data_IF_953979930143
#
_entry.id   IF_953979930143
#
_cell.length_a   1.000
_cell.length_b   1.000
_cell.length_c   1.000
_cell.angle_alpha   90.00
_cell.angle_beta   90.00
_cell.angle_gamma   90.00
#
_symmetry.space_group_name_H-M   'P 1'
#
loop_
_entity.id
_entity.type
_entity.pdbx_description
1 polymer ?
#
# COMPACT_ATOMS: atom_id res chain seq x y z
N UNK A 1 15.45 -24.72 -10.28
CA UNK A 1 15.65 -23.69 -9.05
C UNK A 1 14.19 -23.10 -8.74
N UNK A 2 14.12 -23.44 -7.10
CA UNK A 2 13.02 -22.80 -6.52
C UNK A 2 13.67 -21.45 -6.12
N UNK A 3 12.34 -20.61 -5.85
CA UNK A 3 12.73 -19.28 -5.16
C UNK A 3 11.63 -18.98 -3.80
N UNK A 4 12.54 -18.44 -3.06
CA UNK A 4 11.80 -17.87 -1.93
C UNK A 4 11.51 -16.34 -2.00
N UNK A 5 10.44 -14.99 -2.00
CA UNK A 5 10.61 -14.42 -1.83
C UNK A 5 9.89 -13.55 -0.82
N UNK A 6 10.21 -12.44 -0.46
CA UNK A 6 9.28 -11.87 0.90
C UNK A 6 9.35 -10.60 0.31
N UNK A 7 7.93 -9.87 0.81
CA UNK A 7 7.77 -8.37 0.58
C UNK A 7 6.93 -7.58 2.33
N UNK A 8 7.97 -6.39 2.32
CA UNK A 8 7.25 -6.06 3.66
C UNK A 8 6.12 -5.19 3.60
N UNK A 9 5.03 -5.24 4.67
CA UNK A 9 3.71 -4.07 4.37
C UNK A 9 4.17 -2.58 4.48
N UNK A 10 3.49 -1.87 4.02
CA UNK A 10 3.69 0.30 4.16
C UNK A 10 2.36 0.52 5.44
N UNK A 11 3.13 1.78 5.59
CA UNK A 11 2.01 3.19 6.23
C UNK A 11 2.36 4.49 5.26
N UNK A 12 1.57 4.98 4.66
CA UNK A 12 1.54 6.11 4.52
C UNK A 12 1.59 6.99 6.04
N UNK A 13 2.85 7.63 6.04
CA UNK A 13 3.52 8.59 7.14
C UNK A 13 2.65 9.66 7.45
N UNK A 14 2.76 10.65 6.25
CA UNK A 14 2.05 11.53 5.45
C UNK A 14 2.19 12.04 4.19
N UNK A 15 0.91 12.60 3.32
CA UNK A 15 0.85 13.13 2.05
C UNK A 15 -0.43 12.17 1.57
N UNK A 16 -0.75 11.10 2.28
CA UNK A 16 -1.91 10.62 1.80
C UNK A 16 -3.20 11.08 1.84
N UNK A 17 -4.40 11.09 0.55
CA UNK A 17 -3.95 9.79 -0.12
C UNK A 17 -3.34 10.60 -1.85
N UNK A 18 -2.16 11.37 -1.72
CA UNK A 18 -1.55 12.11 -2.77
C UNK A 18 -1.29 11.16 -4.10
N UNK A 19 -1.30 10.29 -3.51
CA UNK A 19 -0.77 8.97 -4.48
C UNK A 19 -1.83 8.31 -5.63
N UNK A 20 -2.56 8.97 -4.77
CA UNK A 20 -3.96 8.10 -5.94
C UNK A 20 -4.68 8.97 -6.56
N UNK A 21 -4.73 10.39 -6.70
CA UNK A 21 -4.52 11.23 -7.22
C UNK A 21 -3.56 11.72 -8.69
N UNK A 22 -3.97 12.24 -9.87
CA UNK A 22 -3.17 13.17 -10.62
C UNK A 22 -2.76 14.43 -9.93
N UNK A 23 -1.75 15.32 -9.89
CA UNK A 23 -1.07 16.11 -9.45
C UNK A 23 0.39 16.55 -9.18
N UNK A 24 0.72 17.15 -8.57
CA UNK A 24 2.74 17.27 -8.15
C UNK A 24 2.39 16.88 -6.37
N UNK A 25 1.93 15.76 -6.60
CA UNK A 25 1.94 15.21 -4.97
C UNK A 25 3.10 14.50 -4.48
N UNK A 26 3.08 14.50 -3.25
CA UNK A 26 4.32 13.59 -2.57
C UNK A 26 3.74 12.65 -1.26
N UNK A 27 4.09 11.33 -1.39
CA UNK A 27 3.70 10.82 0.20
C UNK A 27 5.42 11.00 1.38
N UNK A 28 5.20 10.82 2.53
CA UNK A 28 6.06 10.05 3.24
C UNK A 28 5.97 8.91 3.89
N UNK A 29 6.21 8.05 3.96
CA UNK A 29 6.29 6.57 3.54
C UNK A 29 7.25 5.38 3.93
N UNK A 30 6.70 4.52 5.28
CA UNK A 30 7.95 3.44 5.61
C UNK A 30 7.12 2.01 5.34
N UNK A 31 8.33 1.26 4.80
CA UNK A 31 8.19 0.15 4.92
C UNK A 31 7.96 -0.84 6.73
N UNK A 32 6.98 -1.80 7.01
CA UNK A 32 7.27 -2.05 8.18
C UNK A 32 7.42 -3.93 8.37
N UNK A 33 8.44 -4.38 9.33
CA UNK A 33 8.26 -5.46 9.70
C UNK A 33 7.43 -6.49 9.51
N UNK A 34 6.34 -6.47 8.81
CA UNK A 34 5.52 -7.20 8.83
C UNK A 34 5.01 -7.71 7.07
N UNK A 35 5.14 -8.77 6.71
CA UNK A 35 5.71 -9.46 5.41
C UNK A 35 4.67 -10.40 4.89
N UNK A 36 4.76 -10.05 3.74
CA UNK A 36 3.80 -11.31 2.65
C UNK A 36 5.17 -12.53 1.85
N UNK A 37 4.77 -13.24 1.45
CA UNK A 37 5.56 -13.95 1.11
C UNK A 37 5.33 -14.67 0.23
N UNK A 38 6.34 -15.17 -0.90
CA UNK A 38 5.54 -16.39 -1.89
C UNK A 38 6.82 -17.61 -2.70
N UNK A 39 6.99 -18.64 -2.43
CA UNK A 39 7.50 -19.43 -3.35
C UNK A 39 6.97 -19.91 -4.78
N UNK A 40 7.97 -19.65 -5.59
CA UNK A 40 8.18 -20.20 -6.94
C UNK A 40 9.01 -21.33 -7.47
N UNK A 41 8.17 -22.22 -7.98
CA UNK A 41 8.98 -24.03 -8.09
C UNK A 41 8.63 -24.21 -9.42
N UNK A 42 9.28 -24.99 -10.12
CA UNK A 42 9.10 -26.21 -11.46
C UNK A 42 7.59 -26.74 -11.22
N UNK A 43 6.67 -26.89 -12.06
CA UNK A 43 5.59 -27.50 -12.26
C UNK A 43 5.31 -27.97 -13.58
N UNK A 44 4.22 -28.68 -14.17
CA UNK A 44 4.04 -29.19 -15.43
C UNK A 44 3.13 -28.05 -15.98
N UNK A 45 2.15 -27.33 -15.06
CA UNK A 45 1.49 -26.04 -15.53
C UNK A 45 1.73 -24.85 -15.27
N UNK A 46 0.70 -23.94 -15.01
CA UNK A 46 0.35 -22.86 -14.28
C UNK A 46 -0.28 -23.08 -12.73
N UNK A 47 0.52 -23.35 -11.76
CA UNK A 47 -0.49 -23.48 -10.30
C UNK A 47 -0.34 -22.40 -9.44
N UNK A 48 -1.21 -21.38 -9.60
CA UNK A 48 -1.37 -20.28 -8.64
C UNK A 48 -1.98 -20.97 -7.73
N UNK A 49 -1.61 -20.15 -6.20
CA UNK A 49 -2.18 -20.69 -4.64
C UNK A 49 -2.00 -19.41 -3.68
N UNK A 50 -2.81 -19.71 -2.89
CA UNK A 50 -3.04 -18.79 -1.58
C UNK A 50 -3.12 -19.73 -0.68
N UNK A 51 -1.79 -19.51 0.16
CA UNK A 51 -2.02 -20.54 1.58
C UNK A 51 -1.87 -19.39 2.39
N UNK A 52 -3.71 -19.90 3.50
CA UNK A 52 -3.75 -19.20 4.30
C UNK A 52 -2.71 -19.68 5.89
N UNK A 53 -2.32 -18.65 6.66
CA UNK A 53 -1.87 -18.65 7.86
C UNK A 53 -2.64 -18.25 8.91
N UNK A 54 -4.29 -17.76 8.88
CA UNK A 54 -5.18 -17.66 9.53
C UNK A 54 -5.38 -19.46 10.32
N UNK A 55 -6.54 -18.98 11.48
CA UNK A 55 -6.99 -20.35 12.17
C UNK A 55 -8.28 -20.73 11.57
N UNK A 56 -8.63 -20.58 10.33
CA UNK A 56 -9.81 -20.84 10.13
C UNK A 56 -9.59 -22.42 9.51
N UNK A 57 -8.41 -23.26 9.62
CA UNK A 57 -8.28 -24.80 8.67
C UNK A 57 -8.75 -24.95 7.76
N UNK A 58 -8.85 -23.85 6.86
CA UNK A 58 -9.05 -23.58 5.36
C UNK A 58 -7.97 -24.82 4.42
N UNK A 59 -8.29 -25.16 3.55
CA UNK A 59 -7.30 -25.73 2.47
C UNK A 59 -6.72 -24.45 1.83
N UNK A 60 -5.95 -24.78 1.26
CA UNK A 60 -5.08 -23.20 0.72
C UNK A 60 -6.25 -23.36 -0.62
N UNK A 61 -6.27 -21.91 -1.03
CA UNK A 61 -7.20 -21.91 -2.59
C UNK A 61 -5.83 -22.54 -3.49
N UNK A 62 -6.29 -22.92 -4.56
CA UNK A 62 -5.74 -23.63 -5.92
C UNK A 62 -6.12 -23.26 -6.87
N UNK A 63 -5.27 -22.87 -8.05
CA UNK A 63 -6.24 -22.86 -9.05
C UNK A 63 -5.06 -23.69 -10.43
N UNK A 64 -5.08 -24.33 -11.54
CA UNK A 64 -4.34 -24.91 -12.06
C UNK A 64 -4.73 -24.60 -13.77
N UNK A 65 -3.76 -24.11 -14.38
CA UNK A 65 -4.06 -24.41 -15.34
C UNK A 65 -2.83 -24.46 -16.51
N UNK A 66 -3.17 -25.11 -17.61
CA UNK A 66 -2.55 -25.33 -18.74
C UNK A 66 -0.55 -24.67 -18.91
N UNK A 67 0.41 -25.23 -19.75
CA UNK A 67 1.21 -23.81 -19.85
C UNK A 67 1.07 -23.20 -21.04
N UNK A 68 1.48 -21.78 -20.61
CA UNK A 68 1.06 -20.73 -21.49
C UNK A 68 -0.12 -20.42 -21.97
N UNK A 69 -1.23 -20.73 -20.93
CA UNK A 69 -2.29 -20.31 -20.47
C UNK A 69 -2.87 -18.55 -20.60
N UNK A 70 -3.71 -17.79 -21.51
CA UNK A 70 -3.52 -16.59 -21.50
C UNK A 70 -4.86 -16.27 -22.39
N UNK A 71 -5.45 -15.16 -22.01
CA UNK A 71 -5.94 -14.80 -20.98
C UNK A 71 -6.70 -15.61 -19.72
N UNK A 72 -6.15 -15.19 -18.66
CA UNK A 72 -6.62 -16.18 -17.20
C UNK A 72 -8.12 -15.35 -17.03
N UNK A 73 -9.02 -16.26 -16.59
CA UNK A 73 -10.23 -15.38 -16.97
C UNK A 73 -10.43 -15.01 -15.31
N UNK A 74 -11.18 -13.70 -14.81
CA UNK A 74 -11.29 -12.70 -13.66
C UNK A 74 -12.47 -13.68 -13.01
N UNK A 75 -12.50 -14.20 -11.99
CA UNK A 75 -14.04 -14.91 -11.49
C UNK A 75 -13.96 -14.94 -10.32
N UNK A 76 -13.08 -13.84 -9.50
CA UNK A 76 -13.25 -13.51 -7.95
C UNK A 76 -12.26 -14.51 -7.14
N UNK A 77 -11.49 -15.46 -7.33
CA UNK A 77 -10.79 -16.22 -7.26
C UNK A 77 -9.17 -16.02 -7.74
N UNK A 78 -8.56 -15.64 -6.81
CA UNK A 78 -7.10 -15.31 -7.00
C UNK A 78 -6.60 -13.95 -7.93
N UNK A 79 -7.68 -13.15 -8.61
CA UNK A 79 -7.89 -12.23 -9.50
C UNK A 79 -6.58 -11.48 -9.53
N UNK A 80 -5.96 -11.25 -8.16
CA UNK A 80 -4.58 -10.14 -8.32
C UNK A 80 -3.25 -11.18 -9.26
N UNK A 81 -3.75 -12.34 -8.48
CA UNK A 81 -2.16 -13.43 -9.64
C UNK A 81 -2.45 -14.00 -10.64
N UNK A 82 -3.54 -13.69 -11.24
CA UNK A 82 -4.13 -13.71 -12.35
C UNK A 82 -3.79 -12.53 -13.34
N UNK A 83 -4.40 -11.61 -12.39
CA UNK A 83 -4.24 -10.06 -13.21
C UNK A 83 -2.41 -9.91 -13.73
N UNK A 84 -1.41 -10.15 -12.29
CA UNK A 84 -0.09 -10.34 -12.31
C UNK A 84 0.20 -11.19 -13.66
N UNK A 85 0.05 -12.22 -13.79
CA UNK A 85 0.18 -12.97 -15.16
C UNK A 85 0.07 -12.27 -16.76
N UNK A 86 -1.20 -12.19 -16.85
CA UNK A 86 -1.87 -10.96 -17.71
C UNK A 86 -1.61 -10.20 -18.11
N UNK A 87 -1.30 -9.60 -17.33
CA UNK A 87 -0.17 -7.79 -17.35
C UNK A 87 0.94 -8.33 -17.77
N UNK A 88 2.22 -9.33 -17.33
CA UNK A 88 3.43 -9.66 -17.51
C UNK A 88 3.42 -10.23 -19.10
N UNK A 89 2.52 -11.29 -19.30
CA UNK A 89 2.19 -11.44 -20.32
C UNK A 89 1.97 -10.35 -21.10
N UNK A 90 1.34 -10.01 -21.42
CA UNK A 90 0.92 -8.13 -22.33
C UNK A 90 2.27 -7.61 -22.63
N UNK A 91 2.94 -7.04 -21.18
CA UNK A 91 4.04 -6.09 -21.52
C UNK A 91 5.05 -6.80 -21.95
N UNK A 92 5.37 -8.16 -21.56
CA UNK A 92 6.72 -8.62 -22.04
C UNK A 92 7.24 -10.00 -22.83
N UNK A 93 7.19 -9.68 -24.23
CA UNK A 93 7.66 -10.56 -24.79
C UNK A 93 8.24 -11.94 -24.67
N UNK A 94 9.72 -11.81 -23.92
CA UNK A 94 10.37 -12.84 -23.24
C UNK A 94 9.76 -13.40 -22.14
N UNK A 95 8.87 -12.77 -21.59
CA UNK A 95 7.93 -13.33 -20.62
C UNK A 95 7.21 -14.59 -21.49
N UNK A 96 6.01 -14.31 -22.03
CA UNK A 96 5.30 -14.83 -23.56
C UNK A 96 6.22 -16.46 -23.91
N UNK A 97 7.28 -15.86 -24.68
CA UNK A 97 8.34 -16.87 -24.78
C UNK A 97 8.41 -18.23 -24.10
N UNK A 98 8.96 -17.71 -22.75
CA UNK A 98 9.51 -18.39 -21.50
C UNK A 98 8.22 -19.14 -20.89
N UNK A 99 6.93 -18.67 -20.79
CA UNK A 99 6.34 -18.71 -20.21
C UNK A 99 5.34 -20.02 -20.45
N UNK A 100 5.06 -20.28 -22.04
CA UNK A 100 5.00 -21.45 -23.07
C UNK A 100 5.44 -22.11 -22.74
N UNK A 101 7.17 -22.12 -22.86
CA UNK A 101 7.40 -23.48 -22.63
C UNK A 101 8.01 -24.24 -21.26
N UNK A 102 7.55 -23.68 -20.24
CA UNK A 102 7.64 -24.16 -19.00
C UNK A 102 6.92 -23.30 -17.70
N UNK A 103 5.96 -24.77 -16.83
CA UNK A 103 5.19 -23.99 -16.17
C UNK A 103 5.80 -24.16 -14.67
N UNK A 104 5.26 -23.21 -13.82
CA UNK A 104 5.29 -22.46 -12.52
C UNK A 104 4.39 -23.27 -11.75
N UNK A 105 4.67 -23.41 -10.14
CA UNK A 105 3.71 -23.08 -9.15
C UNK A 105 4.44 -21.91 -8.55
N UNK A 106 3.53 -20.75 -8.21
CA UNK A 106 3.26 -19.87 -7.62
C UNK A 106 2.51 -20.08 -6.21
N UNK A 107 3.11 -20.14 -5.21
CA UNK A 107 2.54 -19.98 -3.46
C UNK A 107 2.63 -18.96 -2.73
N UNK A 108 1.78 -18.62 -2.57
CA UNK A 108 1.46 -17.24 -1.97
C UNK A 108 0.73 -17.32 -0.07
N UNK A 109 0.94 -16.36 0.71
CA UNK A 109 1.07 -16.54 1.53
C UNK A 109 1.17 -14.74 2.73
N UNK A 110 0.78 -14.45 3.50
CA UNK A 110 0.90 -13.07 4.03
C UNK A 110 0.71 -13.13 5.74
N UNK A 111 1.70 -12.55 6.53
CA UNK A 111 1.03 -12.41 8.17
C UNK A 111 0.56 -10.87 8.29
N UNK A 112 0.20 -9.98 7.20
CA UNK A 112 -0.77 -8.62 6.69
C UNK A 112 -2.11 -8.85 7.65
N UNK A 113 -2.68 -8.01 8.45
CA UNK A 113 -4.03 -8.37 8.23
C UNK A 113 -4.88 -8.66 7.11
N UNK A 114 -6.08 -8.84 6.81
CA UNK A 114 -6.76 -8.45 5.98
C UNK A 114 -7.37 -7.08 5.30
N UNK A 115 -7.31 -6.49 4.39
CA UNK A 115 -8.38 -5.28 4.60
C UNK A 115 -7.78 -4.15 5.63
N UNK A 116 -6.25 -4.30 6.06
CA UNK A 116 -6.04 -3.72 7.13
C UNK A 116 -5.36 -1.88 6.80
N UNK A 117 -5.38 -1.97 5.53
CA UNK A 117 -4.76 -0.63 4.23
C UNK A 117 -3.60 -0.89 4.60
N UNK A 118 -2.52 -1.74 4.85
CA UNK A 118 -1.06 -1.78 5.14
C UNK A 118 -0.82 -2.68 3.81
N UNK A 119 -1.40 -2.29 2.31
CA UNK A 119 -0.95 -2.84 1.40
C UNK A 119 -1.30 -3.66 0.72
N UNK A 120 -1.72 -4.72 1.53
CA UNK A 120 -1.87 -6.35 1.55
C UNK A 120 -2.12 -6.76 -0.06
N UNK A 121 -3.18 -6.67 -0.84
CA UNK A 121 -3.60 -6.95 -1.93
C UNK A 121 -2.48 -6.43 -3.15
N UNK A 122 -1.63 -5.33 -3.27
CA UNK A 122 -0.54 -5.13 -3.66
C UNK A 122 0.93 -5.86 -3.78
N UNK A 123 0.90 -6.82 -2.46
CA UNK A 123 1.53 -7.31 -2.21
C UNK A 123 1.84 -8.91 -2.81
N UNK A 124 0.34 -9.00 -2.96
CA UNK A 124 0.28 -10.32 -3.37
C UNK A 124 1.25 -9.68 -5.16
N UNK A 125 0.30 -8.81 -5.72
CA UNK A 125 0.74 -8.42 -7.40
C UNK A 125 2.00 -8.64 -7.57
N UNK A 126 3.19 -7.97 -6.25
CA UNK A 126 4.61 -7.67 -6.47
C UNK A 126 4.72 -8.74 -6.58
N UNK A 127 4.82 -9.68 -5.58
CA UNK A 127 5.19 -11.28 -5.14
C UNK A 127 4.70 -11.92 -6.90
N UNK A 128 3.90 -11.85 -7.07
CA UNK A 128 3.76 -12.89 -8.52
C UNK A 128 4.74 -12.22 -9.68
N UNK A 129 4.95 -10.68 -10.10
CA UNK A 129 5.37 -10.50 -10.62
C UNK A 129 7.03 -10.48 -10.62
N UNK A 130 7.51 -10.13 -9.24
CA UNK A 130 8.69 -10.67 -9.07
C UNK A 130 8.72 -11.88 -8.47
N UNK A 131 8.20 -12.81 -8.85
CA UNK A 131 8.82 -14.02 -8.59
C UNK A 131 8.42 -15.29 -10.19
N UNK A 132 7.69 -14.15 -11.19
CA UNK A 132 7.75 -14.85 -12.45
C UNK A 132 8.95 -14.09 -12.69
N UNK A 133 9.45 -12.78 -13.11
CA UNK A 133 10.49 -12.26 -13.22
C UNK A 133 11.45 -13.46 -12.75
N UNK A 134 11.83 -13.88 -11.19
CA UNK A 134 13.05 -14.35 -10.98
C UNK A 134 13.00 -15.88 -11.74
N UNK A 135 11.48 -16.38 -12.04
CA UNK A 135 11.40 -17.71 -11.73
C UNK A 135 11.85 -17.98 -13.57
N UNK A 136 11.35 -16.95 -14.11
CA UNK A 136 11.57 -16.97 -15.89
C UNK A 136 13.24 -16.61 -15.94
N UNK A 137 14.05 -16.10 -15.36
CA UNK A 137 15.20 -15.51 -15.44
C UNK A 137 15.72 -14.19 -16.55
N UNK A 138 14.36 -13.19 -16.47
CA UNK A 138 13.60 -12.04 -17.30
C UNK A 138 14.91 -11.37 -16.85
N UNK A 139 15.20 -10.49 -18.55
CA UNK A 139 15.81 -9.21 -18.08
C UNK A 139 15.52 -8.40 -17.15
N UNK A 140 16.71 -8.15 -16.43
CA UNK A 140 16.51 -6.90 -14.84
C UNK A 140 16.76 -5.38 -15.58
N UNK A 141 17.17 -5.58 -16.47
CA UNK A 141 16.80 -3.89 -17.30
C UNK A 141 15.37 -3.66 -17.85
N UNK A 142 14.84 -4.73 -18.22
CA UNK A 142 13.54 -4.77 -19.16
C UNK A 142 12.40 -4.61 -17.77
N UNK A 143 12.69 -5.71 -16.86
CA UNK A 143 11.92 -5.96 -15.82
C UNK A 143 12.03 -5.40 -14.35
N UNK A 144 13.11 -4.27 -14.63
CA UNK A 144 13.66 -3.58 -12.94
C UNK A 144 12.52 -3.64 -12.13
N UNK A 145 12.73 -3.15 -10.77
CA UNK A 145 11.82 -2.81 -9.76
C UNK A 145 10.82 -1.99 -9.77
N UNK A 146 11.14 -1.01 -10.56
CA UNK A 146 10.61 0.59 -11.37
C UNK A 146 9.49 -0.32 -12.15
N UNK A 147 9.59 -0.70 -12.93
CA UNK A 147 8.52 -1.41 -14.20
C UNK A 147 7.51 -2.27 -13.50
N UNK A 148 8.34 -3.03 -12.56
CA UNK A 148 7.37 -3.49 -11.47
C UNK A 148 5.94 -3.45 -10.47
N UNK A 149 6.87 -2.17 -10.40
CA UNK A 149 5.82 -1.40 -9.38
C UNK A 149 4.75 -0.59 -10.32
N UNK A 150 4.80 0.02 -11.15
CA UNK A 150 4.18 0.12 -12.22
C UNK A 150 3.38 -1.33 -12.75
N UNK A 151 3.50 -1.73 -13.07
CA UNK A 151 3.18 -3.18 -13.50
C UNK A 151 1.78 -3.68 -12.66
N UNK A 152 2.31 -3.27 -10.97
CA UNK A 152 1.53 -3.46 -10.47
C UNK A 152 0.51 -2.71 -9.77
N UNK A 153 0.60 -1.15 -10.36
CA UNK A 153 -0.76 -0.59 -10.46
C UNK A 153 -1.52 -0.86 -11.53
N UNK A 154 -0.95 -0.70 -12.78
CA UNK A 154 -1.95 -1.34 -13.94
C UNK A 154 -3.00 -2.75 -14.09
N UNK A 155 -2.19 -3.78 -12.97
CA UNK A 155 -2.78 -5.09 -12.42
C UNK A 155 -4.25 -4.18 -11.98
N UNK A 156 -3.86 -3.59 -10.38
CA UNK A 156 -5.11 -3.43 -9.52
C UNK A 156 -5.98 -2.63 -10.73
N UNK A 157 -5.45 -1.21 -11.26
CA UNK A 157 -6.54 -0.25 -11.84
C UNK A 157 -7.06 -0.70 -13.31
N UNK A 158 -6.28 -1.42 -14.24
CA UNK A 158 -6.22 -1.71 -15.41
C UNK A 158 -7.40 -3.20 -15.49
N UNK A 159 -6.31 -3.92 -14.87
CA UNK A 159 -7.03 -5.23 -15.02
C UNK A 159 -8.15 -5.58 -14.29
N UNK A 160 -8.02 -5.11 -12.97
CA UNK A 160 -9.15 -5.17 -11.76
C UNK A 160 -10.27 -4.11 -11.66
N UNK A 161 -9.67 -3.04 -12.40
CA UNK A 161 -10.72 -1.51 -12.37
C UNK A 161 -10.77 -1.35 -10.82
N UNK A 162 -9.62 -1.33 -10.25
CA UNK A 162 -9.84 -1.22 -8.27
C UNK A 162 -8.95 0.10 -8.61
N UNK A 163 -9.24 1.23 -8.24
CA UNK A 163 -8.74 2.40 -8.14
C UNK A 163 -7.82 2.53 -7.03
N UNK A 164 -6.51 3.34 -7.11
CA UNK A 164 -5.61 2.58 -6.12
C UNK A 164 -3.99 3.55 -6.10
N UNK A 165 -3.19 4.09 -5.55
CA UNK A 165 -2.10 4.58 -5.44
C UNK A 165 -0.83 3.93 -5.87
N UNK A 166 0.13 4.83 -5.85
CA UNK A 166 1.34 3.79 -6.56
C UNK A 166 2.21 3.95 -4.58
N UNK A 167 2.20 4.32 -3.82
CA UNK A 167 2.62 3.97 -2.75
C UNK A 167 3.16 2.62 -2.55
N UNK A 168 1.90 2.07 -2.09
CA UNK A 168 1.63 0.68 -2.19
C UNK A 168 2.61 -0.28 -3.03
N UNK A 169 3.30 -0.02 -4.08
CA UNK A 169 3.61 -0.87 -4.57
C UNK A 169 5.44 -0.31 -4.98
N UNK A 170 5.77 0.91 -4.66
CA UNK A 170 7.15 1.34 -4.38
C UNK A 170 7.59 0.77 -3.33
N UNK A 171 6.93 1.12 -2.24
CA UNK A 171 7.37 1.17 -0.78
C UNK A 171 7.87 -0.01 -0.35
N UNK A 172 7.07 -1.38 -0.72
CA UNK A 172 7.08 -2.55 -0.45
C UNK A 172 8.75 -3.20 -1.57
N UNK A 173 9.01 -2.34 -2.36
CA UNK A 173 9.70 -2.94 -3.66
C UNK A 173 11.02 -2.50 -2.76
N UNK A 174 11.47 -1.06 -2.56
CA UNK A 174 12.34 -0.48 -2.19
C UNK A 174 12.67 -0.26 -0.67
N UNK A 175 11.96 -0.62 0.16
CA UNK A 175 12.33 -0.61 1.70
C UNK A 175 12.51 0.69 2.67
N UNK A 176 12.61 0.28 3.39
CA UNK A 176 12.66 1.56 4.14
C UNK A 176 11.98 2.96 4.85
N UNK A 177 12.72 3.91 4.80
CA UNK A 177 11.25 4.89 5.44
C UNK A 177 11.95 5.93 3.86
N UNK A 178 11.22 6.72 3.21
CA UNK A 178 11.03 7.47 1.96
C UNK A 178 10.27 8.49 1.24
N UNK A 179 10.75 9.91 1.11
CA UNK A 179 10.18 10.92 0.76
C UNK A 179 9.53 10.24 -0.55
N UNK A 180 8.14 10.18 -0.74
CA UNK A 180 8.00 9.25 -2.64
C UNK A 180 7.30 10.98 -3.28
N UNK A 181 7.89 11.47 -4.91
CA UNK A 181 7.45 12.33 -5.81
C UNK A 181 6.38 11.57 -6.77
N UNK A 182 5.27 12.56 -6.99
CA UNK A 182 4.30 11.81 -7.91
C UNK A 182 4.28 12.78 -9.38
N UNK A 183 5.34 13.63 -9.14
CA UNK A 183 5.11 14.44 -10.63
C UNK A 183 4.76 14.41 -11.19
N UNK A 184 4.01 14.98 -12.64
CA UNK A 184 4.05 14.50 -13.88
C UNK A 184 3.64 13.01 -13.90
N UNK A 185 2.90 12.70 -12.75
CA UNK A 185 1.75 11.20 -13.23
C UNK A 185 1.30 11.49 -13.69
N UNK A 186 0.16 10.61 -14.67
CA UNK A 186 -1.01 10.99 -15.03
C UNK A 186 -0.99 9.06 -15.00
N UNK A 187 -2.29 8.37 -14.18
CA UNK A 187 -2.74 7.40 -14.16
C UNK A 187 -3.23 6.26 -15.23
N UNK A 188 -3.57 7.41 -16.29
CA UNK A 188 -4.14 6.52 -17.60
C UNK A 188 -3.13 6.47 -18.33
N UNK A 189 -1.19 7.26 -18.50
CA UNK A 189 -0.50 7.43 -19.73
C UNK A 189 -0.07 6.03 -20.04
N UNK A 190 0.45 5.63 -21.27
CA UNK A 190 0.96 4.53 -21.08
C UNK A 190 2.30 4.33 -21.10
N UNK A 191 3.12 3.17 -20.14
CA UNK A 191 4.11 2.89 -18.97
C UNK A 191 5.25 3.05 -19.75
N UNK A 192 5.96 3.04 -21.25
CA UNK A 192 6.41 3.96 -21.78
C UNK A 192 6.48 4.95 -21.94
N UNK A 193 5.64 5.85 -21.85
CA UNK A 193 5.59 7.19 -21.81
C UNK A 193 5.53 8.16 -20.23
N UNK A 194 4.95 7.32 -19.29
CA UNK A 194 4.38 7.39 -17.71
C UNK A 194 6.02 7.88 -17.06
N UNK A 195 6.20 9.03 -16.27
CA UNK A 195 7.72 8.97 -15.71
C UNK A 195 7.27 8.19 -14.15
N UNK A 196 8.82 7.71 -14.23
CA UNK A 196 8.39 7.07 -12.72
C UNK A 196 8.49 7.71 -11.50
N UNK A 197 7.98 6.96 -10.06
CA UNK A 197 8.20 7.84 -9.52
C UNK A 197 9.50 7.85 -8.83
N UNK A 198 9.86 9.16 -8.11
CA UNK A 198 11.26 9.45 -7.47
C UNK A 198 10.90 8.97 -6.30
N UNK A 199 12.09 8.03 -6.01
CA UNK A 199 11.89 7.16 -4.62
C UNK A 199 13.31 7.74 -3.82
N UNK A 200 12.95 8.51 -2.74
CA UNK A 200 14.04 9.37 -2.21
C UNK A 200 14.24 8.44 -0.24
N UNK A 201 15.05 7.58 -0.45
CA UNK A 201 15.47 6.80 0.97
C UNK A 201 15.90 8.09 1.85
N UNK A 202 15.16 7.91 3.24
CA UNK A 202 15.56 8.45 4.42
C UNK A 202 15.96 7.64 5.21
N UNK A 203 16.03 6.39 4.91
CA UNK A 203 16.48 5.34 6.34
C UNK A 203 18.30 5.79 6.80
N UNK A 204 18.82 6.00 5.77
CA UNK A 204 19.82 5.84 6.68
C UNK A 204 20.33 7.32 7.59
N UNK A 205 20.01 8.22 7.73
CA UNK A 205 19.41 9.68 8.20
C UNK A 205 18.72 9.41 9.40
N UNK A 206 17.46 8.64 9.34
CA UNK A 206 16.28 8.88 10.46
C UNK A 206 16.56 7.20 11.43
N UNK A 207 16.18 7.50 12.22
CA UNK A 207 16.39 6.28 13.11
C UNK A 207 15.34 5.20 13.51
N UNK A 208 15.26 4.26 13.72
CA UNK A 208 13.92 3.38 14.41
C UNK A 208 12.65 4.68 14.29
N UNK A 209 11.65 4.15 13.69
CA UNK A 209 10.81 5.61 14.43
C UNK A 209 9.60 4.63 15.58
N UNK A 210 9.32 5.16 16.37
CA UNK A 210 9.03 4.45 17.20
C UNK A 210 7.49 4.26 17.44
N UNK A 211 6.71 3.64 16.75
CA UNK A 211 5.42 3.51 16.00
C UNK A 211 4.91 2.15 16.69
N UNK A 212 3.27 2.41 16.97
CA UNK A 212 2.58 1.55 17.21
C UNK A 212 1.22 1.39 16.08
N UNK A 213 0.71 0.10 15.76
CA UNK A 213 0.05 0.21 14.94
C UNK A 213 -1.18 -0.62 15.41
N UNK A 214 -2.48 -0.42 14.81
CA UNK A 214 -3.61 -1.17 14.88
C UNK A 214 -4.17 -1.37 13.88
N UNK A 215 -4.52 -2.56 13.55
CA UNK A 215 -5.98 -2.88 12.95
C UNK A 215 -6.49 -3.23 13.44
N UNK A 216 -8.05 -2.63 13.10
CA UNK A 216 -9.15 -2.47 14.03
C UNK A 216 -10.40 -3.51 13.45
N UNK A 217 -10.15 -4.34 12.56
CA UNK A 217 -10.79 -5.51 12.01
C UNK A 217 -12.23 -4.63 11.59
N UNK A 218 -11.94 -3.63 11.48
CA UNK A 218 -13.18 -3.12 10.60
C UNK A 218 -13.04 -3.12 9.12
N UNK A 219 -13.87 -4.25 8.69
CA UNK A 219 -13.77 -4.45 7.05
C UNK A 219 -14.04 -2.98 6.48
N UNK A 220 -13.44 -2.67 5.09
CA UNK A 220 -14.04 -1.95 4.04
C UNK A 220 -13.48 -2.02 2.93
N UNK A 221 -14.01 -1.90 2.10
CA UNK A 221 -13.59 -2.26 1.18
C UNK A 221 -13.11 -0.16 0.34
N UNK A 222 -11.55 -0.48 0.48
CA UNK A 222 -10.52 0.75 -0.13
C UNK A 222 -10.83 1.29 -1.31
N UNK A 223 -11.60 0.53 -2.74
CA UNK A 223 -11.57 0.97 -4.07
C UNK A 223 -12.80 1.63 -3.63
N UNK A 224 -14.05 1.49 -3.08
CA UNK A 224 -14.96 2.67 -2.84
C UNK A 224 -14.82 3.74 -2.35
N UNK A 225 -13.71 3.94 -1.55
CA UNK A 225 -12.79 4.95 -1.10
C UNK A 225 -13.07 6.19 -2.35
N UNK A 226 -11.79 5.64 -2.92
CA UNK A 226 -11.10 6.14 -3.73
C UNK A 226 -11.86 6.35 -5.07
N UNK A 227 -12.87 6.02 -5.12
CA UNK A 227 -13.91 5.60 -6.91
C UNK A 227 -14.85 7.09 -6.13
N UNK A 228 -14.82 7.25 -4.92
CA UNK A 228 -15.71 8.33 -4.68
C UNK A 228 -15.01 9.97 -4.81
N UNK A 229 -13.96 9.57 -4.32
CA UNK A 229 -12.45 10.43 -3.86
C UNK A 229 -12.19 11.02 -5.34
N UNK A 230 -11.62 10.39 -6.01
CA UNK A 230 -10.96 10.75 -7.07
C UNK A 230 -11.79 11.51 -8.54
N UNK A 231 -12.68 10.71 -8.61
CA UNK A 231 -13.65 11.71 -9.82
C UNK A 231 -13.68 12.83 -9.48
N UNK A 232 -13.98 13.41 -7.94
CA UNK A 232 -14.70 14.69 -7.49
C UNK A 232 -13.64 15.29 -7.72
N UNK A 233 -12.38 14.69 -7.19
CA UNK A 233 -11.07 15.64 -7.01
C UNK A 233 -10.52 15.95 -8.91
N UNK A 234 -10.68 15.28 -9.69
CA UNK A 234 -10.40 15.61 -11.14
C UNK A 234 -11.40 16.71 -11.89
N UNK A 235 -13.04 16.56 -11.39
CA UNK A 235 -13.90 17.60 -11.84
C UNK A 235 -13.67 18.77 -11.23
N UNK A 236 -13.04 18.58 -10.40
CA UNK A 236 -12.96 19.98 -9.13
C UNK A 236 -11.72 20.65 -9.63
N UNK A 237 -10.57 19.76 -9.74
CA UNK A 237 -9.38 20.64 -10.33
C UNK A 237 -9.55 21.15 -11.72
N UNK A 238 -10.03 20.11 -12.53
CA UNK A 238 -10.31 20.47 -14.54
C UNK A 238 -11.31 22.05 -14.35
N UNK A 239 -12.26 21.55 -13.67
CA UNK A 239 -13.23 22.68 -13.84
C UNK A 239 -12.31 24.41 -13.26
N UNK A 240 -11.61 24.35 -11.76
CA UNK A 240 -10.57 25.14 -11.48
C UNK A 240 -9.64 25.83 -12.75
N UNK A 241 -8.97 24.75 -13.15
CA UNK A 241 -8.06 25.24 -14.02
C UNK A 241 -8.14 25.68 -15.28
N UNK A 242 -9.64 25.60 -15.88
CA UNK A 242 -10.45 26.59 -16.51
C UNK A 242 -11.26 28.38 -16.19
N UNK A 243 -11.23 28.07 -15.18
CA UNK A 243 -12.15 28.60 -14.30
C UNK A 243 -11.22 30.22 -13.84
N UNK A 244 -9.86 29.21 -13.33
CA UNK A 244 -9.47 30.34 -12.04
C UNK A 244 -10.01 30.44 -10.60
N UNK A 245 -8.96 31.34 -10.22
CA UNK A 245 -9.90 31.79 -8.91
C UNK A 245 -9.67 30.82 -7.99
N UNK A 246 -10.03 30.78 -6.09
CA UNK A 246 -9.49 30.16 -5.17
C UNK A 246 -9.82 28.77 -5.60
N UNK A 247 -8.80 27.70 -5.01
CA UNK A 247 -9.28 26.72 -5.31
C UNK A 247 -10.03 25.53 -4.70
N UNK A 248 -11.07 24.83 -4.73
CA UNK A 248 -12.12 23.91 -4.52
C UNK A 248 -11.63 23.36 -3.37
N UNK A 249 -12.62 22.61 -2.59
CA UNK A 249 -12.47 21.89 -1.21
C UNK A 249 -11.49 20.81 -1.50
N UNK A 250 -11.39 20.14 -2.60
CA UNK A 250 -10.54 19.06 -2.76
C UNK A 250 -9.21 19.51 -3.41
N UNK A 251 -8.97 20.20 -4.11
CA UNK A 251 -7.81 20.75 -4.45
C UNK A 251 -7.00 21.65 -2.92
N UNK A 252 -7.83 22.01 -2.35
CA UNK A 252 -7.11 22.86 -1.04
C UNK A 252 -6.91 21.34 -0.29
N UNK A 253 -7.76 20.11 0.22
CA UNK A 253 -7.47 18.97 1.11
C UNK A 253 -5.75 18.43 0.23
N UNK A 254 -5.91 18.31 -0.74
CA UNK A 254 -4.81 17.49 -1.78
C UNK A 254 -3.38 18.63 -1.43
N UNK A 255 -3.54 19.81 -1.96
CA UNK A 255 -2.36 21.06 -1.29
C UNK A 255 -2.11 21.14 -0.37
N UNK A 256 -3.06 20.72 0.86
CA UNK A 256 -2.73 20.48 2.56
C UNK A 256 -1.97 18.99 2.85
N UNK A 257 -2.44 18.39 2.49
CA UNK A 257 -2.03 16.75 2.24
C UNK A 257 -0.84 16.77 2.12
N UNK A 258 -0.25 17.11 0.89
CA UNK A 258 1.46 17.17 -0.02
C UNK A 258 2.11 18.70 1.17
N UNK A 259 1.59 19.14 1.31
CA UNK A 259 2.18 20.14 2.21
C UNK A 259 2.84 19.47 3.29
N UNK A 260 2.01 18.33 4.01
CA UNK A 260 1.93 17.79 5.24
C UNK A 260 3.35 16.67 4.88
N UNK A 261 3.48 16.16 3.67
CA UNK A 261 4.51 15.03 3.29
C UNK A 261 5.81 15.99 2.95
N UNK A 262 6.06 17.38 2.45
CA UNK A 262 7.12 17.94 2.35
C UNK A 262 8.00 18.06 3.50
N UNK A 263 6.66 18.60 4.76
CA UNK A 263 7.20 19.40 5.67
C UNK A 263 7.64 18.44 6.53
N UNK A 264 6.95 17.31 6.72
CA UNK A 264 7.63 15.98 7.62
C UNK A 264 8.76 15.22 6.68
N UNK A 265 9.07 15.30 5.84
CA UNK A 265 10.88 15.15 5.52
C UNK A 265 11.29 16.30 5.84
N UNK A 266 11.33 17.28 6.50
CA UNK A 266 12.16 18.19 6.62
C UNK A 266 12.72 17.97 8.22
N UNK A 267 10.95 17.79 9.32
CA UNK A 267 11.08 17.87 10.36
C UNK A 267 11.95 16.19 10.66
N UNK A 268 11.16 14.90 9.94
CA UNK A 268 12.16 14.17 10.14
C UNK A 268 13.59 13.65 10.06
N UNK A 269 14.29 14.59 9.55
CA UNK A 269 15.79 14.81 8.68
C UNK A 269 16.42 15.47 10.04
N UNK A 270 15.39 16.41 10.23
CA UNK A 270 16.18 17.33 11.71
C UNK A 270 15.63 16.48 13.19
N UNK A 271 14.96 15.17 13.19
CA UNK A 271 14.86 14.47 14.39
C UNK A 271 14.07 15.32 14.89
N UNK A 272 13.03 16.16 14.70
CA UNK A 272 11.89 16.72 15.75
C UNK A 272 10.46 15.70 15.18
N UNK A 273 10.72 15.20 16.28
CA UNK A 273 9.80 14.19 16.56
C UNK A 273 8.04 15.04 16.87
N UNK A 274 7.88 15.91 17.67
CA UNK A 274 6.80 16.51 18.15
C UNK A 274 6.32 16.79 16.87
N UNK A 275 7.32 17.77 15.57
CA UNK A 275 6.88 18.45 14.55
C UNK A 275 6.50 17.16 13.19
N UNK A 276 6.71 16.59 13.23
CA UNK A 276 6.02 14.95 12.99
C UNK A 276 4.78 14.42 13.04
N UNK A 277 5.14 14.18 14.58
CA UNK A 277 3.20 14.12 15.05
C UNK A 277 2.52 15.34 14.93
N UNK A 278 2.84 16.26 15.08
CA UNK A 278 1.93 17.84 14.92
C UNK A 278 1.33 17.18 12.89
N UNK A 279 2.17 17.31 12.42
CA UNK A 279 2.08 17.07 10.94
C UNK A 279 0.88 15.84 10.53
N UNK A 280 1.32 14.81 11.33
CA UNK A 280 0.34 13.37 11.40
C UNK A 280 -1.05 13.98 11.71
N UNK A 281 -1.21 14.66 13.04
CA UNK A 281 -2.42 15.44 13.29
C UNK A 281 -3.27 16.10 12.08
N UNK A 282 -2.39 17.06 11.53
CA UNK A 282 -3.06 17.72 10.17
C UNK A 282 -3.22 16.89 9.14
N UNK A 283 -2.60 16.36 9.01
CA UNK A 283 -2.83 14.83 8.10
C UNK A 283 -4.32 14.06 8.20
N UNK A 284 -4.25 14.01 9.21
CA UNK A 284 -5.51 13.06 9.79
C UNK A 284 -6.73 13.61 9.46
N UNK A 285 -6.62 14.89 10.18
CA UNK A 285 -7.68 15.99 9.95
C UNK A 285 -8.52 16.40 8.49
N UNK A 286 -7.24 16.42 7.51
CA UNK A 286 -7.46 17.17 6.36
C UNK A 286 -7.90 15.87 5.64
N UNK A 287 -7.59 14.64 6.05
CA UNK A 287 -8.38 13.35 5.54
C UNK A 287 -9.44 13.17 6.08
N UNK A 288 -10.36 13.51 7.10
CA UNK A 288 -11.20 13.11 7.61
C UNK A 288 -12.39 14.10 7.50
N UNK A 289 -11.72 15.64 6.94
CA UNK A 289 -12.49 16.57 6.44
C UNK A 289 -13.06 16.23 4.98
N UNK A 290 -11.79 15.54 4.45
CA UNK A 290 -12.08 15.58 2.92
C UNK A 290 -13.18 14.37 2.87
N UNK A 291 -12.90 13.11 3.80
CA UNK A 291 -14.11 12.32 3.29
C UNK A 291 -15.65 12.23 3.78
N UNK A 292 -16.12 13.03 4.75
CA UNK A 292 -16.95 13.75 4.98
C UNK A 292 -17.29 14.74 3.66
N UNK A 293 -16.83 15.33 3.37
CA UNK A 293 -17.21 16.45 1.82
C UNK A 293 -17.65 15.15 0.91
N UNK A 294 -16.69 14.09 0.93
CA UNK A 294 -17.04 13.57 -0.20
C UNK A 294 -18.37 12.41 0.04
N UNK A 295 -19.14 12.50 1.20
CA UNK A 295 -19.99 12.09 1.97
C UNK A 295 -19.80 10.85 2.58
N UNK A 296 -19.11 10.91 3.14
CA UNK A 296 -18.58 9.19 4.13
C UNK A 296 -19.05 10.04 5.72
N UNK A 297 -19.91 9.35 5.86
CA UNK A 297 -20.18 10.28 7.40
C UNK A 297 -20.11 10.00 8.49
N UNK A 298 -19.06 9.08 8.79
CA UNK A 298 -17.90 9.06 9.63
C UNK A 298 -16.48 9.49 9.82
N UNK A 299 -16.35 10.10 8.24
CA UNK A 299 -15.49 10.30 7.88
C UNK A 299 -14.00 9.51 7.45
N UNK A 300 -13.05 9.50 8.13
CA UNK A 300 -12.02 8.60 8.32
C UNK A 300 -12.19 6.95 8.56
N UNK A 301 -13.53 6.87 9.22
CA UNK A 301 -13.83 5.70 9.56
C UNK A 301 -14.00 6.20 11.23
N UNK A 302 -15.47 5.37 12.14
CA UNK A 302 -15.65 5.96 13.65
C UNK A 302 -14.39 5.03 14.27
N UNK A 303 -13.78 3.47 13.78
CA UNK A 303 -13.15 2.97 14.47
C UNK A 303 -11.24 3.32 14.62
N UNK A 304 -11.39 3.98 13.22
CA UNK A 304 -9.93 4.69 13.34
C UNK A 304 -9.93 5.83 14.03
N UNK A 305 -11.05 6.54 13.99
CA UNK A 305 -10.83 8.04 14.83
C UNK A 305 -10.55 7.52 16.45
N UNK A 306 -11.67 6.87 16.79
CA UNK A 306 -11.60 6.21 18.11
C UNK A 306 -10.13 5.43 18.34
N UNK A 307 -9.81 4.63 17.79
CA UNK A 307 -7.58 4.82 18.11
C UNK A 307 -7.15 5.50 18.11
N UNK A 308 -7.05 6.67 16.82
CA UNK A 308 -6.35 7.99 17.33
C UNK A 308 -6.40 9.00 17.92
N UNK A 309 -7.86 9.02 18.26
CA UNK A 309 -8.33 9.99 19.30
C UNK A 309 -7.50 9.58 21.15
N UNK A 310 -8.22 8.53 20.74
CA UNK A 310 -7.45 7.23 22.52
C UNK A 310 -5.80 7.53 22.67
N UNK A 311 -5.00 7.57 21.14
CA UNK A 311 -3.40 7.83 21.31
C UNK A 311 -3.47 8.89 21.72
N UNK A 312 -3.64 9.67 21.46
CA UNK A 312 -3.63 11.30 21.72
C UNK A 312 -3.91 11.93 22.84
N UNK A 313 -4.92 11.54 23.44
CA UNK A 313 -5.67 11.12 25.01
C UNK A 313 -4.51 10.57 25.53
N UNK A 314 -3.81 9.68 25.39
CA UNK A 314 -2.68 9.04 25.89
C UNK A 314 -1.17 9.17 25.94
N UNK A 315 -0.71 10.34 25.12
CA UNK A 315 0.33 11.22 24.91
C UNK A 315 1.17 10.38 23.74
N UNK A 316 0.50 10.07 22.84
CA UNK A 316 1.28 10.09 21.60
C UNK A 316 1.69 11.49 20.93
N UNK A 317 2.72 11.78 20.30
CA UNK A 317 2.73 12.92 19.49
C UNK A 317 2.22 12.98 18.08
N UNK A 318 1.48 12.13 17.52
CA UNK A 318 0.65 12.25 16.92
C UNK A 318 0.29 10.64 16.53
N UNK A 319 -1.24 10.62 15.87
CA UNK A 319 -1.76 9.28 15.60
C UNK A 319 -2.59 9.93 14.38
N UNK A 320 -3.11 9.19 13.35
CA UNK A 320 -3.50 8.78 11.99
C UNK A 320 -4.06 7.74 11.41
N UNK A 321 -4.78 7.72 10.41
CA UNK A 321 -4.78 6.57 9.54
C UNK A 321 -3.64 6.31 8.55
N UNK A 322 -3.79 5.01 8.40
CA UNK A 322 -3.64 4.57 7.29
C UNK A 322 -4.31 4.19 5.62
N UNK A 323 -3.90 3.86 4.37
CA UNK A 323 -4.51 3.51 3.67
C UNK A 323 -5.57 4.18 3.31
N UNK A 324 -6.65 3.91 2.61
CA UNK A 324 -8.19 4.95 2.17
C UNK A 324 -8.53 5.25 3.19
N UNK A 325 -8.87 4.26 4.41
CA UNK A 325 -9.70 4.94 5.47
C UNK A 325 -11.44 4.42 5.45
N UNK A 326 -11.87 5.32 6.94
CA UNK A 326 -12.94 3.82 6.86
C UNK A 326 -13.44 3.12 7.15
N UNK A 327 -12.01 2.02 8.06
CA UNK A 327 -11.73 0.93 8.65
C UNK A 327 -10.05 1.18 8.34
N UNK A 328 -9.87 -0.41 8.21
CA UNK A 328 -8.47 -0.90 8.15
C UNK A 328 -7.64 -0.56 9.75
N UNK A 329 -6.38 0.19 9.04
CA UNK A 329 -5.47 0.29 10.30
C UNK A 329 -5.32 1.69 10.78
N UNK A 330 -5.07 1.90 11.59
CA UNK A 330 -4.55 3.67 12.33
C UNK A 330 -3.13 3.07 12.74
N UNK A 331 -2.45 4.62 13.18
CA UNK A 331 -1.24 4.02 13.74
C UNK A 331 -0.68 5.41 14.49
N UNK A 332 0.25 5.57 15.57
CA UNK A 332 0.55 6.37 16.50
C UNK A 332 2.22 6.95 16.36
N UNK A 333 2.96 7.83 16.35
CA UNK A 333 3.75 8.05 16.65
C UNK A 333 4.04 8.28 18.23
N UNK A 334 4.78 7.86 18.93
CA UNK A 334 5.29 8.24 20.32
C UNK A 334 6.99 8.29 20.96
N UNK A 335 7.06 9.01 22.30
CA UNK A 335 8.52 8.68 22.51
C UNK A 335 8.81 7.30 22.63
N UNK A 336 10.33 7.18 22.37
CA UNK A 336 10.95 5.89 22.11
C UNK A 336 10.47 5.21 23.73
N UNK A 337 10.10 4.19 24.04
CA UNK A 337 9.52 3.65 25.53
C UNK A 337 8.18 3.93 25.73
N UNK A 338 7.64 4.71 25.18
CA UNK A 338 5.99 5.09 25.47
C UNK A 338 4.86 4.05 24.71
N UNK A 339 5.35 3.14 24.00
CA UNK A 339 4.42 2.15 22.79
C UNK A 339 3.64 1.83 23.77
N UNK A 340 4.24 1.25 25.00
CA UNK A 340 3.44 0.14 25.68
C UNK A 340 2.05 0.70 26.10
N UNK A 341 2.35 2.42 26.61
CA UNK A 341 1.22 3.45 27.09
C UNK A 341 0.18 3.12 26.25
N UNK A 342 0.41 3.49 24.68
CA UNK A 342 -0.67 3.57 23.73
C UNK A 342 -1.29 1.88 23.51
N UNK A 343 -0.34 0.84 23.15
CA UNK A 343 -0.65 -0.80 22.95
C UNK A 343 -2.07 -0.76 24.58
N UNK A 344 -1.98 -0.49 25.56
CA UNK A 344 -2.64 -0.78 26.75
C UNK A 344 -3.92 0.35 26.43
N UNK A 345 -3.77 1.53 26.16
CA UNK A 345 -5.21 1.82 25.77
C UNK A 345 -5.79 1.89 24.93
N UNK A 346 -4.90 1.26 23.83
CA UNK A 346 -5.63 1.39 22.64
C UNK A 346 -6.39 -0.73 22.78
N UNK A 347 -5.48 -1.54 23.72
CA UNK A 347 -6.27 -2.47 23.82
C UNK A 347 -8.07 -2.29 25.29
N UNK A 348 -7.78 -2.22 25.85
CA UNK A 348 -9.03 -1.03 26.74
C UNK A 348 -10.18 -0.54 26.12
N UNK A 349 -9.81 0.40 24.86
CA UNK A 349 -11.05 0.79 24.03
C UNK A 349 -11.30 -0.13 23.12
N UNK A 350 -10.57 -0.78 22.76
CA UNK A 350 -11.08 -1.94 21.75
C UNK A 350 -12.14 -2.72 22.33
N UNK A 351 -11.48 -3.48 23.60
CA UNK A 351 -12.62 -4.29 24.70
C UNK A 351 -13.65 -3.79 24.32
N UNK A 352 -13.55 -2.26 24.70
CA UNK A 352 -15.01 -1.23 25.62
C UNK A 352 -15.65 -1.21 24.21
N UNK A 353 -15.21 -1.02 22.78
CA UNK A 353 -16.07 -0.81 21.73
C UNK A 353 -16.70 -2.18 21.23
N UNK A 354 -16.22 -3.54 21.74
CA UNK A 354 -16.29 -4.43 21.38
C UNK A 354 -15.80 -4.99 19.59
N UNK A 355 -14.30 -4.46 19.82
CA UNK A 355 -13.75 -4.44 18.32
C UNK A 355 -12.57 -5.56 18.39
N UNK A 356 -13.46 -7.29 18.73
CA UNK A 356 -12.73 -8.08 19.05
C UNK A 356 -11.67 -8.95 18.14
N UNK A 357 -11.76 -8.53 16.79
CA UNK A 357 -10.92 -8.51 15.76
C UNK A 357 -9.77 -7.23 15.72
N UNK A 358 -9.85 -6.61 16.82
CA UNK A 358 -8.25 -5.63 16.42
C UNK A 358 -7.19 -6.20 17.00
N UNK A 359 -6.25 -5.82 16.12
CA UNK A 359 -4.79 -6.73 16.56
C UNK A 359 -3.46 -5.24 16.28
N UNK A 360 -3.29 -4.89 17.51
CA UNK A 360 -2.41 -3.80 17.69
C UNK A 360 -1.10 -5.07 17.80
N UNK A 361 0.04 -4.34 17.44
CA UNK A 361 1.39 -4.23 17.06
C UNK A 361 1.93 -2.97 16.90
N UNK A 362 3.75 -3.39 17.34
CA UNK A 362 4.93 -2.87 16.75
C UNK A 362 6.10 -3.07 16.00
N UNK A 363 5.68 -2.63 15.06
CA UNK A 363 6.37 -2.85 13.52
C UNK A 363 7.56 -1.90 14.15
N UNK A 364 9.05 -2.85 13.30
CA UNK A 364 10.17 -2.39 13.37
C UNK A 364 9.79 -1.82 11.64
N UNK A 365 11.12 -1.28 10.94
CA UNK A 365 11.02 -0.63 10.09
C UNK A 365 11.62 -1.56 9.09
N UNK A 366 11.25 -2.01 8.12
CA UNK A 366 11.97 -2.80 7.07
C UNK A 366 12.56 -1.65 6.10
N UNK A 367 14.17 -1.83 6.48
CA UNK A 367 14.78 -1.84 5.64
C UNK A 367 15.59 -1.91 4.20
N UNK A 368 14.88 -3.09 4.50
CA UNK A 368 15.16 -3.99 2.41
C UNK A 368 13.70 -4.37 2.76
N UNK A 369 13.60 -4.08 1.52
CA UNK A 369 12.17 -4.17 0.15
C UNK A 369 11.81 -5.68 0.18
N UNK A 370 11.73 -5.73 -1.19
CA UNK A 370 11.54 -7.12 -1.82
C UNK A 370 13.16 -7.56 -1.39
N UNK A 371 12.84 -9.15 -0.97
CA UNK A 371 13.99 -10.06 -1.15
C UNK A 371 13.64 -11.03 -1.53
N UNK A 372 14.90 -11.72 -2.56
CA UNK A 372 14.42 -12.63 -3.74
C UNK A 372 15.68 -13.64 -3.16
N UNK A 373 15.31 -15.35 -2.64
CA UNK A 373 16.20 -15.75 -2.28
C UNK A 373 16.32 -17.10 -3.31
N UNK A 374 17.37 -18.10 -3.55
CA UNK A 374 17.18 -19.11 -4.18
C UNK A 374 17.67 -20.52 -3.48
N UNK A 375 16.20 -21.69 -3.27
CA UNK A 375 16.50 -22.71 -2.60
C UNK A 375 16.65 -23.66 -3.24
#
# INVERSE_FOLDING_TARGET
>A
MRYRLTVPARINLLGNPGDANEGDFATLSAALEVRAGALVEPAEGLTLEMIRRDDSGLPPLRLEFRPGAHPLPYDGQLDLLKGAVNRLYQHSAEFRDKFTRRGARLATWTDVPRQSGLGGSSLFVLLALAGLRAFYDLDSGAHNDYVLAELAQRVEAVELGITCGFADRYVPLFGGVAYLDYRDKLQQRDLGTEPFVTYERLDNWVADLPLVVVSSGVARDSGDVHARMRPRYLQEHEAWQVRGGEPPPMARFMAGAWQTAWRGKIALLAGDWPAVGALMNENHRLVNEMMTYCGFADGAGWANNLFIETALANGALGAKLTGAGGGGSAFALVHPGDEGRIVAAWQRVAAEAGLTKAHIFRPGIARRGLVVEVE
#
